data_IF_310052793467
#
_entry.id   IF_310052793467
#
_cell.length_a   1.000
_cell.length_b   1.000
_cell.length_c   1.000
_cell.angle_alpha   90.00
_cell.angle_beta   90.00
_cell.angle_gamma   90.00
#
_symmetry.space_group_name_H-M   'P 1'
#
loop_
_entity.id
_entity.type
_entity.pdbx_description
1 polymer ?
#
# COMPACT_ATOMS: atom_id res chain seq x y z
N UNK A 1 -12.52 -18.32 -19.88
CA UNK A 1 -12.12 -18.41 -18.61
C UNK A 1 -10.54 -17.88 -18.18
N UNK A 2 -11.20 -17.43 -16.43
CA UNK A 2 -10.21 -16.34 -16.47
C UNK A 2 -8.87 -16.48 -16.29
N UNK A 3 -8.74 -14.84 -16.66
CA UNK A 3 -7.26 -14.76 -16.51
C UNK A 3 -6.56 -15.26 -15.34
N UNK A 4 -5.23 -16.01 -15.32
CA UNK A 4 -4.23 -15.86 -14.65
C UNK A 4 -3.31 -14.85 -14.87
N UNK A 5 -3.29 -13.86 -13.79
CA UNK A 5 -2.09 -12.98 -13.50
C UNK A 5 -1.94 -12.56 -12.27
N UNK A 6 -0.63 -13.06 -11.67
CA UNK A 6 0.01 -12.63 -10.66
C UNK A 6 0.15 -13.77 -10.11
N UNK A 7 1.38 -14.74 -9.62
CA UNK A 7 2.49 -14.89 -8.73
C UNK A 7 3.67 -15.12 -9.33
N UNK A 8 4.61 -14.57 -9.82
CA UNK A 8 6.36 -14.98 -10.32
C UNK A 8 7.06 -14.49 -9.60
N UNK A 9 7.29 -15.14 -8.61
CA UNK A 9 8.31 -15.78 -8.04
C UNK A 9 8.66 -17.49 -7.77
N UNK A 10 8.77 -17.79 -9.07
CA UNK A 10 10.04 -19.18 -9.22
C UNK A 10 11.18 -19.26 -8.09
N UNK A 11 11.08 -19.63 -7.43
CA UNK A 11 12.27 -20.21 -7.02
C UNK A 11 11.83 -21.91 -6.17
N UNK A 12 13.27 -22.58 -6.41
CA UNK A 12 12.82 -23.92 -6.36
C UNK A 12 12.23 -24.37 -5.11
N UNK A 13 11.32 -24.91 -4.71
CA UNK A 13 10.94 -25.73 -3.40
C UNK A 13 11.65 -25.52 -2.16
N UNK A 14 11.61 -24.55 -1.96
CA UNK A 14 12.06 -24.08 -0.34
C UNK A 14 10.53 -24.35 -0.19
N UNK A 15 10.62 -24.92 1.48
CA UNK A 15 9.24 -25.28 1.91
C UNK A 15 9.20 -23.68 2.65
N UNK A 16 8.02 -23.12 2.14
CA UNK A 16 7.65 -21.76 2.60
C UNK A 16 7.32 -22.29 4.12
N UNK A 17 8.07 -21.90 5.14
CA UNK A 17 7.39 -22.13 6.16
C UNK A 17 7.39 -20.40 7.05
N UNK A 18 6.13 -19.43 6.72
CA UNK A 18 5.71 -18.48 6.91
C UNK A 18 5.95 -18.35 8.39
N UNK A 19 6.77 -17.32 8.90
CA UNK A 19 6.45 -16.50 10.68
C UNK A 19 5.17 -15.69 10.50
N UNK A 20 4.79 -16.31 11.83
CA UNK A 20 3.94 -14.51 11.81
C UNK A 20 4.93 -13.63 12.66
N UNK A 21 5.15 -12.23 12.63
CA UNK A 21 6.19 -11.78 12.70
C UNK A 21 5.77 -10.17 13.58
N UNK A 22 3.89 -9.80 13.35
CA UNK A 22 3.59 -9.05 13.54
C UNK A 22 2.19 -9.31 13.68
N UNK A 23 1.22 -9.28 14.79
CA UNK A 23 -0.13 -9.54 15.33
C UNK A 23 -0.48 -7.66 15.77
N UNK A 24 -1.48 -7.14 15.10
CA UNK A 24 -1.94 -5.92 15.40
C UNK A 24 -3.24 -5.98 15.83
N UNK A 25 -3.69 -5.18 16.69
CA UNK A 25 -5.15 -5.38 17.56
C UNK A 25 -6.30 -4.54 16.56
N UNK A 26 -7.53 -5.25 17.20
CA UNK A 26 -8.74 -5.42 16.71
C UNK A 26 -9.40 -4.27 16.78
N UNK A 27 -8.38 -2.69 16.60
CA UNK A 27 -9.42 -1.65 16.44
C UNK A 27 -8.77 -0.91 14.84
N UNK A 28 -7.49 -1.44 14.25
CA UNK A 28 -7.67 -1.27 12.96
C UNK A 28 -7.58 -2.09 11.67
N UNK A 29 -7.83 -1.89 10.22
CA UNK A 29 -7.68 -2.71 9.86
C UNK A 29 -6.41 -2.68 8.93
N UNK A 30 -5.57 -3.17 8.43
CA UNK A 30 -4.33 -2.93 7.85
C UNK A 30 -4.78 -3.76 6.25
N UNK A 31 -4.78 -2.76 5.37
CA UNK A 31 -5.57 -3.08 4.26
C UNK A 31 -4.37 -2.86 2.79
N UNK A 32 -3.03 -2.55 3.23
CA UNK A 32 -2.22 -2.57 2.43
C UNK A 32 -0.52 -2.89 3.07
N UNK A 33 0.02 -3.59 2.54
CA UNK A 33 1.63 -3.33 3.13
C UNK A 33 2.53 -3.08 2.13
N UNK A 34 3.58 -2.56 2.34
CA UNK A 34 4.61 -2.20 1.38
C UNK A 34 5.88 -2.57 1.81
N UNK A 35 6.80 -3.31 1.23
CA UNK A 35 7.99 -3.96 1.66
C UNK A 35 9.58 -3.42 0.63
N UNK A 36 10.18 -2.94 1.64
CA UNK A 36 11.52 -2.34 0.81
C UNK A 36 12.42 -3.90 0.04
N UNK A 37 13.23 -3.71 -0.47
CA UNK A 37 14.20 -4.36 -1.02
C UNK A 37 14.60 -5.38 0.31
N UNK A 38 15.28 -6.43 -0.50
CA UNK A 38 15.52 -7.21 0.81
C UNK A 38 17.03 -6.72 1.41
N UNK A 39 17.59 -6.12 1.02
CA UNK A 39 18.93 -5.05 1.96
C UNK A 39 18.11 -3.98 3.20
N UNK A 40 16.95 -3.86 2.53
CA UNK A 40 16.44 -2.97 3.81
C UNK A 40 15.34 -3.78 5.06
N UNK A 41 15.54 -2.93 6.08
CA UNK A 41 14.60 -3.40 7.20
C UNK A 41 13.40 -2.46 6.96
N UNK A 42 13.18 -1.73 6.37
CA UNK A 42 11.74 -1.00 6.75
C UNK A 42 10.33 -1.58 5.59
N UNK A 43 9.64 -1.82 6.47
CA UNK A 43 8.09 -1.99 5.77
C UNK A 43 7.17 -0.72 6.00
N UNK A 44 6.21 -0.77 5.30
CA UNK A 44 4.75 0.33 6.13
C UNK A 44 3.84 -0.36 6.06
N UNK A 45 3.43 -0.38 6.78
CA UNK A 45 1.52 -0.72 6.50
C UNK A 45 0.96 0.33 6.15
N UNK A 46 -0.33 -0.05 5.93
CA UNK A 46 -1.43 1.36 6.01
C UNK A 46 -2.59 0.75 6.38
N UNK A 47 -3.40 1.76 7.47
CA UNK A 47 -4.80 1.15 8.08
C UNK A 47 -5.56 2.34 7.57
N UNK A 48 -6.79 1.09 8.05
CA UNK A 48 -8.08 2.50 8.22
C UNK A 48 -8.87 1.86 9.30
N UNK A 49 -9.64 2.91 10.13
CA UNK A 49 -10.82 2.49 10.79
C UNK A 49 -11.46 1.30 10.78
N UNK A 50 -11.86 0.27 11.53
CA UNK A 50 -12.36 -0.47 11.44
C UNK A 50 -14.33 0.40 11.15
N UNK A 51 -15.10 -0.16 10.53
CA UNK A 51 -16.06 0.63 10.18
C UNK A 51 -17.57 0.59 11.78
N UNK A 52 -17.92 1.37 11.78
CA UNK A 52 -18.17 1.25 13.49
C UNK A 52 -19.64 1.10 12.55
N UNK A 53 -20.15 -0.03 12.93
CA UNK A 53 -21.49 -1.05 12.98
C UNK A 53 -22.72 -0.84 14.07
N UNK A 54 -22.38 0.27 14.92
CA UNK A 54 -23.27 1.15 15.41
C UNK A 54 -23.95 2.07 15.43
N UNK A 55 -25.00 1.42 14.38
CA UNK A 55 -26.33 2.09 13.96
C UNK A 55 -27.34 1.05 13.85
N UNK A 56 -28.12 0.43 14.98
CA UNK A 56 -28.93 -0.57 15.49
C UNK A 56 -29.76 -0.38 13.94
N UNK A 57 -29.81 -0.95 12.82
CA UNK A 57 -30.55 -2.10 11.76
C UNK A 57 -30.35 -2.91 11.96
N UNK A 58 -30.80 -3.92 12.68
CA UNK A 58 -30.55 -5.30 12.37
C UNK A 58 -31.26 -6.22 11.36
N UNK A 59 -30.49 -5.69 10.56
CA UNK A 59 -30.36 -6.87 9.28
C UNK A 59 -28.91 -7.26 9.13
N UNK A 60 -29.58 -8.47 8.88
CA UNK A 60 -28.57 -9.91 8.82
C UNK A 60 -27.45 -9.56 8.03
N UNK A 61 -26.36 -10.29 8.23
CA UNK A 61 -24.99 -10.43 7.21
C UNK A 61 -25.25 -11.30 6.09
N UNK A 62 -26.47 -11.03 5.54
CA UNK A 62 -26.63 -11.57 4.11
C UNK A 62 -25.33 -10.68 3.57
N UNK A 63 -24.70 -11.59 3.04
CA UNK A 63 -23.51 -11.35 1.78
C UNK A 63 -24.48 -11.45 0.39
N UNK A 64 -25.17 -10.23 0.24
CA UNK A 64 -25.19 -9.49 -0.93
C UNK A 64 -24.01 -9.08 -1.63
N UNK A 65 -23.32 -10.17 -2.31
CA UNK A 65 -22.83 -9.46 -3.48
C UNK A 65 -23.42 -8.47 -4.14
N UNK A 66 -24.46 -7.30 -3.96
CA UNK A 66 -24.67 -6.55 -4.69
C UNK A 66 -23.34 -5.69 -5.30
N UNK A 67 -22.54 -5.82 -6.28
CA UNK A 67 -21.89 -5.06 -7.16
C UNK A 67 -21.17 -4.36 -6.93
N UNK A 68 -20.74 -4.35 -6.27
CA UNK A 68 -19.72 -3.20 -5.41
C UNK A 68 -18.66 -2.59 -6.34
N UNK A 69 -19.41 -1.97 -7.39
CA UNK A 69 -19.05 -1.03 -8.40
C UNK A 69 -18.39 -0.22 -7.30
N UNK A 70 -17.62 0.28 -6.86
CA UNK A 70 -17.18 1.05 -5.83
C UNK A 70 -17.52 2.55 -6.30
N UNK A 71 -18.50 2.96 -5.65
CA UNK A 71 -19.36 4.43 -5.64
C UNK A 71 -18.02 5.41 -6.22
N UNK A 72 -18.02 5.50 -7.32
CA UNK A 72 -16.95 6.99 -7.55
C UNK A 72 -16.41 8.09 -6.33
N UNK A 73 -17.59 7.75 -5.15
CA UNK A 73 -17.55 9.30 -4.87
C UNK A 73 -17.52 9.12 -2.91
N UNK A 74 -16.57 9.50 -2.86
CA UNK A 74 -15.75 9.59 -1.30
C UNK A 74 -14.43 10.26 -1.53
N UNK A 75 -14.49 11.58 -0.51
CA UNK A 75 -13.25 12.41 -0.68
C UNK A 75 -12.01 11.16 0.02
N UNK A 76 -12.31 10.28 0.60
CA UNK A 76 -11.55 8.77 1.70
C UNK A 76 -12.03 9.67 3.07
N UNK A 77 -11.36 8.64 3.81
CA UNK A 77 -11.48 8.32 5.09
C UNK A 77 -10.03 8.44 5.55
N UNK A 78 -10.05 9.35 6.68
CA UNK A 78 -8.57 9.27 7.39
C UNK A 78 -7.69 7.92 7.73
N UNK A 79 -7.11 7.49 6.69
CA UNK A 79 -6.42 5.97 7.33
C UNK A 79 -4.60 6.94 8.08
N UNK A 80 -4.11 5.62 8.12
CA UNK A 80 -2.59 5.67 8.90
C UNK A 80 -1.83 4.96 7.81
N UNK A 81 -0.55 4.88 7.90
CA UNK A 81 0.74 4.33 7.45
C UNK A 81 1.69 4.64 8.78
N UNK A 82 2.00 3.27 8.81
CA UNK A 82 3.18 3.18 9.92
C UNK A 82 4.68 2.60 9.47
N UNK A 83 5.63 3.03 9.46
CA UNK A 83 7.07 2.47 9.35
C UNK A 83 6.90 1.59 10.61
N UNK A 84 6.93 -0.06 9.88
CA UNK A 84 7.51 -0.87 10.74
C UNK A 84 8.86 -1.52 10.11
N UNK A 85 9.72 -1.57 11.07
CA UNK A 85 11.34 -1.93 11.21
C UNK A 85 11.43 -2.77 11.51
N UNK A 86 12.43 -3.51 11.28
CA UNK A 86 12.98 -4.97 11.54
C UNK A 86 14.15 -4.45 13.25
N UNK A 87 14.04 -5.14 14.08
CA UNK A 87 15.00 -4.75 15.28
C UNK A 87 15.57 -5.97 15.73
N UNK A 88 15.56 -7.02 14.88
CA UNK A 88 16.35 -7.97 15.21
C UNK A 88 16.02 -9.34 14.49
N UNK A 89 16.38 -10.50 14.21
CA UNK A 89 16.57 -11.56 13.24
C UNK A 89 14.53 -11.85 12.94
N UNK A 90 14.08 -11.60 14.14
CA UNK A 90 13.12 -12.09 13.86
C UNK A 90 12.09 -11.35 14.55
N UNK A 91 11.64 -9.85 14.77
CA UNK A 91 11.04 -9.44 15.63
C UNK A 91 11.02 -7.35 14.65
N UNK A 92 9.92 -7.25 14.74
CA UNK A 92 9.77 -5.80 14.53
C UNK A 92 8.77 -5.13 15.04
N UNK A 93 9.10 -3.90 15.17
CA UNK A 93 8.83 -2.13 16.35
C UNK A 93 8.10 -1.54 14.77
N UNK A 94 7.13 -1.30 15.20
CA UNK A 94 6.22 -0.02 15.04
C UNK A 94 7.06 1.38 15.30
N UNK A 95 7.03 2.28 14.35
CA UNK A 95 7.88 3.76 14.12
C UNK A 95 7.18 4.78 14.41
N UNK A 96 7.33 5.77 13.22
CA UNK A 96 6.10 6.41 12.87
C UNK A 96 5.42 6.18 12.20
N UNK A 97 3.88 7.50 12.27
CA UNK A 97 2.96 7.00 11.90
C UNK A 97 2.55 8.56 11.27
N UNK A 98 1.99 8.57 10.05
CA UNK A 98 1.53 9.64 9.29
C UNK A 98 -0.30 9.15 8.95
N UNK A 99 -0.87 10.24 8.20
CA UNK A 99 -2.25 9.96 7.95
C UNK A 99 -2.57 10.76 6.69
N UNK A 100 -3.38 9.97 5.69
CA UNK A 100 -4.16 10.51 4.01
C UNK A 100 -5.78 9.69 4.31
N UNK A 101 -5.68 10.65 2.79
CA UNK A 101 -6.98 9.74 2.46
C UNK A 101 -7.24 8.81 1.79
N UNK A 102 -7.30 7.29 2.66
CA UNK A 102 -7.62 5.82 2.25
C UNK A 102 -9.06 5.95 2.21
N UNK A 103 -9.48 4.41 1.05
CA UNK A 103 -10.11 3.85 0.32
C UNK A 103 -11.22 3.48 1.97
N UNK A 104 -12.29 3.11 1.83
CA UNK A 104 -13.32 2.55 2.86
C UNK A 104 -12.83 1.44 2.58
N UNK A 105 -13.64 0.78 1.36
CA UNK A 105 -13.56 -0.40 0.88
C UNK A 105 -12.53 -1.12 0.48
N UNK A 106 -11.88 -0.73 -0.52
CA UNK A 106 -10.35 -0.46 -1.84
C UNK A 106 -9.39 -0.76 -0.84
N UNK A 107 -8.85 -1.95 -1.10
CA UNK A 107 -7.18 -1.87 -1.07
C UNK A 107 -6.38 -0.68 -1.48
N UNK A 108 -6.15 -0.38 -1.17
CA UNK A 108 -5.30 1.16 -1.98
C UNK A 108 -3.65 0.27 -2.03
N UNK A 109 -3.04 1.11 -2.82
CA UNK A 109 -1.85 0.43 -3.01
C UNK A 109 -0.76 1.25 -2.97
N UNK A 110 0.29 0.69 -2.11
CA UNK A 110 1.52 1.21 -2.01
C UNK A 110 2.37 0.34 -2.57
N UNK A 111 3.93 1.28 -2.54
CA UNK A 111 5.55 0.79 -3.27
C UNK A 111 6.05 1.77 -1.83
N UNK A 112 7.23 0.74 -1.76
CA UNK A 112 8.50 1.33 -1.12
C UNK A 112 9.49 1.39 -2.29
N UNK A 113 9.97 2.84 -2.55
CA UNK A 113 10.68 3.17 -3.72
C UNK A 113 11.97 3.44 -3.75
N UNK A 114 13.12 2.56 -3.68
CA UNK A 114 14.93 3.18 -3.34
C UNK A 114 15.28 4.31 -4.09
N UNK A 115 15.80 5.37 -3.57
CA UNK A 115 16.23 6.66 -4.45
C UNK A 115 17.60 6.48 -4.51
N UNK A 116 18.38 5.89 -4.10
CA UNK A 116 20.07 5.80 -3.80
C UNK A 116 20.33 6.11 -2.13
N UNK A 117 21.44 6.27 -1.97
CA UNK A 117 22.05 6.58 -0.58
C UNK A 117 20.88 6.05 0.41
N UNK A 118 20.91 4.65 0.50
CA UNK A 118 19.74 4.10 1.86
C UNK A 118 18.31 5.02 1.63
N UNK A 119 18.01 5.70 0.79
CA UNK A 119 16.80 6.61 1.11
C UNK A 119 16.00 5.89 0.38
N UNK A 120 14.66 5.96 1.07
CA UNK A 120 13.82 5.68 0.43
C UNK A 120 12.06 6.17 0.03
N UNK A 121 11.68 6.06 -0.66
CA UNK A 121 10.24 6.88 -0.52
C UNK A 121 9.11 5.79 -0.43
N UNK A 122 8.33 6.36 0.52
CA UNK A 122 6.97 5.85 0.55
C UNK A 122 6.04 6.42 -0.13
N UNK A 123 5.90 4.77 -1.30
CA UNK A 123 4.35 5.71 -2.74
C UNK A 123 2.98 4.82 -2.35
N UNK A 124 1.80 5.55 -2.09
CA UNK A 124 0.73 5.56 -2.61
C UNK A 124 -0.22 6.09 -3.05
N UNK A 125 -1.26 5.46 -3.29
CA UNK A 125 -2.82 6.40 -4.10
C UNK A 125 -3.50 6.75 -3.04
N UNK A 126 -3.72 8.14 -3.11
CA UNK A 126 -4.42 8.92 -1.99
C UNK A 126 -5.80 8.92 -2.99
N UNK A 127 -6.41 8.56 -1.77
CA UNK A 127 -8.37 8.91 -2.57
C UNK A 127 -8.73 10.16 -2.72
N UNK A 128 -8.33 10.99 -1.73
CA UNK A 128 -8.43 12.74 -2.36
C UNK A 128 -7.68 13.00 -3.85
N UNK A 129 -6.72 13.23 -3.53
CA UNK A 129 -5.63 13.71 -4.57
C UNK A 129 -5.98 12.86 -5.75
N UNK A 130 -6.75 11.57 -6.00
CA UNK A 130 -6.18 10.22 -7.20
C UNK A 130 -5.70 10.11 -7.34
N UNK A 131 -4.62 9.99 -7.30
CA UNK A 131 -3.58 10.42 -7.60
C UNK A 131 -2.60 9.75 -6.46
N UNK A 132 -0.96 9.58 -7.17
CA UNK A 132 -0.07 8.63 -6.05
C UNK A 132 0.69 10.03 -5.31
N UNK A 133 0.83 10.19 -4.11
CA UNK A 133 1.54 10.74 -2.98
C UNK A 133 3.02 10.00 -2.73
N UNK A 134 4.13 10.89 -2.04
CA UNK A 134 5.18 10.35 -1.98
C UNK A 134 5.80 10.77 -1.03
N UNK A 135 6.19 10.00 0.08
CA UNK A 135 6.70 10.49 1.71
C UNK A 135 7.85 10.05 2.01
N UNK A 136 9.28 10.81 2.78
CA UNK A 136 9.96 10.16 2.19
C UNK A 136 10.30 9.43 3.46
N UNK A 137 10.99 8.32 3.84
CA UNK A 137 11.35 7.22 4.67
C UNK A 137 12.85 7.67 5.73
N UNK A 138 12.85 7.19 7.02
CA UNK A 138 11.46 6.19 7.89
C UNK A 138 10.99 7.82 8.09
N UNK A 139 10.98 8.79 7.63
CA UNK A 139 10.57 10.58 8.96
C UNK A 139 8.90 10.33 8.41
N UNK A 140 8.76 9.89 7.21
CA UNK A 140 7.28 10.14 6.88
C UNK A 140 6.99 11.83 6.30
N UNK A 141 8.63 12.09 5.96
CA UNK A 141 8.28 13.61 5.39
C UNK A 141 7.88 14.11 4.05
N UNK A 142 6.78 14.90 3.86
CA UNK A 142 5.63 15.00 2.79
C UNK A 142 7.35 14.70 1.52
N UNK A 143 6.99 14.64 0.65
CA UNK A 143 7.98 14.56 -0.99
C UNK A 143 7.58 15.38 -1.72
N UNK A 144 6.84 14.69 -2.68
CA UNK A 144 6.02 15.29 -3.38
C UNK A 144 4.58 14.36 -4.00
N UNK A 145 3.92 14.63 -4.54
CA UNK A 145 2.46 14.39 -5.35
C UNK A 145 2.96 13.77 -6.76
N UNK A 146 2.35 12.83 -7.56
CA UNK A 146 2.94 12.64 -8.93
C UNK A 146 1.74 13.61 -9.52
N UNK A 147 1.51 13.09 -11.19
CA UNK A 147 0.30 13.66 -12.09
C UNK A 147 -0.77 13.06 -11.31
N UNK A 148 -1.85 13.72 -11.20
CA UNK A 148 -3.14 13.09 -10.53
C UNK A 148 -3.89 12.09 -12.12
N UNK A 149 -3.96 10.76 -11.80
CA UNK A 149 -4.98 9.87 -12.62
C UNK A 149 -6.34 11.01 -12.39
N UNK A 150 -6.50 11.50 -11.30
CA UNK A 150 -8.42 11.95 -11.81
C UNK A 150 -9.56 9.89 -11.12
N UNK A 151 -8.21 9.26 -11.20
CA UNK A 151 -9.59 8.16 -10.67
C UNK A 151 -8.73 7.87 -9.55
N UNK A 152 -9.37 6.95 -9.09
CA UNK A 152 -8.70 5.92 -7.83
C UNK A 152 -7.24 5.12 -8.34
N UNK A 153 -6.51 4.83 -7.79
CA UNK A 153 -5.64 4.20 -8.12
C UNK A 153 -5.37 2.50 -7.52
N UNK A 154 -5.54 1.75 -8.52
CA UNK A 154 -5.61 0.52 -9.04
C UNK A 154 -4.51 -0.18 -8.89
N UNK A 155 -3.49 -0.37 -9.20
CA UNK A 155 -2.49 -0.63 -8.82
C UNK A 155 -0.79 0.35 -8.90
N UNK A 156 0.06 -0.27 -8.51
CA UNK A 156 1.09 0.82 -7.92
C UNK A 156 2.21 0.06 -7.74
N UNK A 157 3.28 -0.19 -8.65
CA UNK A 157 4.14 -1.08 -8.66
C UNK A 157 5.62 -0.65 -8.58
N UNK A 158 6.52 -0.77 -8.26
CA UNK A 158 8.29 -0.74 -8.14
C UNK A 158 8.54 -1.84 -8.76
N UNK A 159 9.58 -1.25 -9.88
CA UNK A 159 10.59 -2.02 -10.40
C UNK A 159 11.93 -1.78 -10.47
N UNK A 160 13.05 -2.58 -9.51
CA UNK A 160 14.38 -1.54 -9.80
C UNK A 160 15.09 -2.79 -10.77
N UNK A 161 16.03 -1.88 -11.69
CA UNK A 161 17.03 -2.70 -12.52
C UNK A 161 18.30 -2.71 -11.46
N UNK A 162 19.04 -3.86 -12.07
CA UNK A 162 20.63 -4.29 -11.32
C UNK A 162 20.66 -2.81 -12.24
N UNK A 163 20.84 -2.36 -13.22
CA UNK A 163 21.94 -1.50 -14.09
C UNK A 163 21.94 -0.01 -13.75
N UNK A 164 20.89 0.38 -12.52
CA UNK A 164 20.77 1.60 -11.91
C UNK A 164 19.32 2.53 -12.27
N UNK A 165 18.58 2.71 -11.02
CA UNK A 165 17.51 3.06 -11.16
C UNK A 165 16.14 2.05 -11.41
N UNK A 166 14.91 2.58 -11.23
CA UNK A 166 13.57 1.94 -11.82
C UNK A 166 12.44 2.81 -12.39
N UNK A 167 11.61 2.07 -12.27
CA UNK A 167 10.02 2.62 -12.80
C UNK A 167 9.54 2.50 -11.73
N UNK A 168 8.20 3.22 -11.42
CA UNK A 168 7.26 3.08 -10.22
C UNK A 168 6.03 3.14 -11.93
N UNK A 169 5.27 1.84 -11.78
CA UNK A 169 4.19 2.18 -12.74
C UNK A 169 2.83 2.29 -11.59
N UNK A 170 1.75 2.91 -11.83
CA UNK A 170 0.77 3.52 -11.25
C UNK A 170 -0.01 3.33 -12.71
N UNK A 171 -1.55 2.62 -12.18
CA UNK A 171 -2.71 2.50 -12.78
C UNK A 171 -4.00 2.70 -12.06
N UNK A 172 -4.91 3.56 -13.00
CA UNK A 172 -5.83 3.48 -12.82
C UNK A 172 -6.85 2.90 -13.87
N UNK A 173 -8.07 3.02 -13.70
CA UNK A 173 -9.32 2.61 -14.52
C UNK A 173 -9.02 3.22 -16.33
N UNK A 174 -8.46 4.38 -16.10
CA UNK A 174 -8.58 5.17 -17.54
C UNK A 174 -6.78 5.15 -18.14
N UNK A 175 -6.24 5.35 -17.23
CA UNK A 175 -4.22 5.57 -17.00
C UNK A 175 -3.60 4.41 -16.55
N UNK A 176 -2.61 4.28 -17.55
CA UNK A 176 -0.90 3.79 -16.37
C UNK A 176 -0.06 5.05 -16.94
N UNK A 177 0.69 5.43 -16.13
CA UNK A 177 1.45 6.07 -15.70
C UNK A 177 2.69 5.28 -15.27
N UNK A 178 3.94 5.67 -16.20
CA UNK A 178 5.38 5.30 -15.53
C UNK A 178 6.29 6.27 -15.67
N UNK A 179 6.91 6.34 -14.23
CA UNK A 179 7.77 7.13 -13.72
C UNK A 179 9.12 6.44 -13.90
N UNK A 180 10.12 7.14 -14.41
CA UNK A 180 11.30 7.02 -14.10
C UNK A 180 11.90 7.01 -12.64
N UNK A 181 12.51 6.43 -11.99
CA UNK A 181 13.51 7.34 -10.45
C UNK A 181 14.66 6.27 -11.32
N UNK A 182 15.40 7.87 -10.61
CA UNK A 182 17.41 7.50 -10.66
C UNK A 182 17.44 7.27 -9.09
N UNK A 183 18.96 6.43 -9.30
CA UNK A 183 19.42 6.01 -8.01
C UNK A 183 21.14 6.96 -8.36
#
# INVERSE_FOLDING_TARGET
>A
SVNRFWFSCMLPLVFLSPKLLLEDDNQRVCFSLACAPPSSDLLVASYRPKADYSSGDAAAPSQAYLSQTPTQSGAGKLGQHTVIRRTGNASFAEGSTCHSNVSEVRMCKSAIVPCGNDEHLFAYGDESHRGVLTWRLPSLGVHSGLIPHRQPILDLRYAGSRAGGGYLGCLSDDKLQVYRVDR
#
